data_IF_310458383772
#
_entry.id   IF_310458383772
#
_cell.length_a   1.000
_cell.length_b   1.000
_cell.length_c   1.000
_cell.angle_alpha   90.00
_cell.angle_beta   90.00
_cell.angle_gamma   90.00
#
_symmetry.space_group_name_H-M   'P 1'
#
loop_
_entity.id
_entity.type
_entity.pdbx_description
1 polymer ?
#
# COMPACT_ATOMS: atom_id res chain seq x y z
N UNK A 1 6.88 -39.69 -29.26
CA UNK A 1 5.29 -39.28 -28.56
C UNK A 1 4.95 -37.89 -28.39
N UNK A 2 3.44 -36.89 -28.70
CA UNK A 2 3.61 -35.77 -28.40
C UNK A 2 3.07 -35.80 -26.50
N UNK A 3 4.04 -35.01 -26.85
CA UNK A 3 3.50 -35.20 -24.87
C UNK A 3 2.19 -34.30 -24.62
N UNK A 4 0.81 -34.77 -23.75
CA UNK A 4 -0.17 -33.87 -23.85
C UNK A 4 0.16 -32.10 -23.17
N UNK A 5 -0.58 -31.37 -23.94
CA UNK A 5 -0.55 -29.86 -23.44
C UNK A 5 -1.85 -29.36 -22.47
N UNK A 6 -2.08 -30.85 -21.59
CA UNK A 6 -3.36 -30.34 -20.33
C UNK A 6 -2.38 -29.41 -20.08
N UNK A 7 -2.43 -28.37 -20.08
CA UNK A 7 -2.31 -26.53 -19.27
C UNK A 7 -3.46 -27.33 -18.30
N UNK A 8 -3.03 -26.68 -17.01
CA UNK A 8 -4.23 -26.79 -16.09
C UNK A 8 -4.81 -25.21 -16.04
N UNK A 9 -6.23 -25.41 -16.24
CA UNK A 9 -7.20 -23.98 -16.23
C UNK A 9 -7.04 -23.17 -15.23
N UNK A 10 -6.39 -22.17 -15.14
CA UNK A 10 -5.59 -21.19 -14.11
C UNK A 10 -6.47 -20.27 -13.58
N UNK A 11 -7.87 -21.08 -12.95
CA UNK A 11 -8.37 -19.65 -11.87
C UNK A 11 -8.93 -20.88 -11.15
N UNK A 12 -8.23 -20.90 -9.43
CA UNK A 12 -8.49 -21.29 -8.19
C UNK A 12 -9.70 -20.62 -7.51
N UNK A 13 -10.72 -21.85 -7.33
CA UNK A 13 -11.76 -21.45 -6.70
C UNK A 13 -13.27 -22.11 -7.84
N UNK A 14 -12.95 -22.68 -9.03
CA UNK A 14 -13.86 -22.45 -10.16
C UNK A 14 -14.44 -24.48 -9.72
N UNK A 15 -13.28 -24.94 -9.26
CA UNK A 15 -13.98 -26.68 -9.17
C UNK A 15 -14.08 -27.13 -7.94
N UNK A 16 -14.89 -26.33 -7.15
CA UNK A 16 -15.03 -26.61 -5.64
C UNK A 16 -16.38 -27.40 -5.99
N UNK A 17 -15.97 -28.88 -4.99
CA UNK A 17 -17.22 -29.26 -4.33
C UNK A 17 -17.77 -29.04 -3.40
N UNK A 18 -18.88 -30.03 -2.99
CA UNK A 18 -19.78 -29.73 -2.10
C UNK A 18 -19.34 -29.66 -0.36
N UNK A 19 -18.53 -30.90 -0.13
CA UNK A 19 -17.69 -30.62 0.92
C UNK A 19 -16.64 -30.04 0.76
N UNK A 20 -16.06 -29.46 0.24
CA UNK A 20 -14.99 -28.39 0.51
C UNK A 20 -15.23 -27.59 0.63
N UNK A 21 -16.51 -27.09 -0.30
CA UNK A 21 -17.61 -25.29 0.40
C UNK A 21 -17.63 -25.05 1.49
N UNK A 22 -18.32 -26.76 2.38
CA UNK A 22 -19.20 -26.85 3.46
C UNK A 22 -17.97 -26.74 4.77
N UNK A 23 -16.99 -27.58 4.28
CA UNK A 23 -15.61 -27.87 5.51
C UNK A 23 -14.46 -27.43 5.19
N UNK A 24 -14.24 -26.64 4.43
CA UNK A 24 -13.35 -26.45 4.35
C UNK A 24 -12.35 -25.15 5.27
N UNK A 25 -11.49 -25.52 6.04
CA UNK A 25 -10.84 -24.16 6.83
C UNK A 25 -10.40 -23.32 5.71
N UNK A 26 -9.86 -23.10 4.78
CA UNK A 26 -10.01 -22.23 4.04
C UNK A 26 -10.79 -22.06 2.70
N UNK A 27 -10.66 -20.82 2.04
CA UNK A 27 -11.15 -21.43 0.71
C UNK A 27 -10.83 -19.35 -0.14
N UNK A 28 -10.64 -20.33 -1.23
CA UNK A 28 -9.58 -19.06 -2.32
C UNK A 28 -10.16 -19.39 -3.54
N UNK A 29 -10.61 -18.08 -3.83
CA UNK A 29 -11.19 -17.87 -5.30
C UNK A 29 -10.35 -16.52 -5.90
N UNK A 30 -9.60 -17.05 -6.94
CA UNK A 30 -8.81 -15.88 -7.79
C UNK A 30 -8.29 -16.61 -9.07
N UNK A 31 -8.37 -15.63 -9.61
CA UNK A 31 -7.63 -15.13 -10.91
C UNK A 31 -6.15 -15.12 -11.45
N UNK A 32 -5.63 -15.83 -11.69
CA UNK A 32 -4.48 -16.93 -11.88
C UNK A 32 -3.46 -15.55 -12.58
N UNK A 33 -1.82 -15.77 -12.63
CA UNK A 33 -1.49 -14.59 -13.18
C UNK A 33 -1.01 -15.27 -14.64
N UNK A 34 -1.12 -14.92 -15.90
CA UNK A 34 -1.26 -15.59 -16.92
C UNK A 34 -0.17 -15.14 -17.31
N UNK A 35 0.99 -16.10 -17.68
CA UNK A 35 2.68 -16.13 -18.10
C UNK A 35 2.63 -15.69 -19.13
N UNK A 36 2.15 -15.89 -20.20
CA UNK A 36 2.48 -14.89 -21.95
C UNK A 36 1.05 -14.43 -22.68
N UNK A 37 0.08 -14.01 -22.21
CA UNK A 37 -0.87 -12.94 -23.29
C UNK A 37 -1.27 -11.83 -22.15
N UNK A 38 -1.13 -10.74 -23.68
CA UNK A 38 -2.58 -9.64 -22.64
C UNK A 38 -3.07 -10.20 -22.37
N UNK A 39 -3.16 -9.65 -20.78
CA UNK A 39 -4.87 -10.27 -20.34
C UNK A 39 -5.90 -9.31 -20.03
N UNK A 40 -6.35 -9.80 -21.63
CA UNK A 40 -7.39 -9.11 -22.08
C UNK A 40 -8.38 -10.09 -22.99
N UNK A 41 -7.92 -11.41 -22.93
CA UNK A 41 -8.54 -12.32 -23.98
C UNK A 41 -9.86 -12.62 -23.66
N UNK A 42 -11.28 -12.77 -24.49
CA UNK A 42 -12.26 -13.30 -24.02
C UNK A 42 -12.52 -14.45 -22.83
N UNK A 43 -11.53 -15.32 -22.89
CA UNK A 43 -11.34 -16.37 -22.21
C UNK A 43 -11.45 -16.18 -20.83
N UNK A 44 -10.58 -14.91 -20.65
CA UNK A 44 -10.00 -14.36 -19.00
C UNK A 44 -11.15 -13.67 -18.69
N UNK A 45 -11.50 -13.27 -18.79
CA UNK A 45 -13.21 -12.06 -18.90
C UNK A 45 -14.29 -13.09 -18.52
N UNK A 46 -14.08 -14.53 -19.38
CA UNK A 46 -15.65 -15.38 -19.26
C UNK A 46 -15.10 -16.22 -17.75
N UNK A 47 -13.80 -16.78 -17.76
CA UNK A 47 -13.18 -17.58 -17.06
C UNK A 47 -13.45 -16.69 -15.41
N UNK A 48 -13.03 -15.51 -15.18
CA UNK A 48 -13.36 -13.94 -14.28
C UNK A 48 -15.08 -13.89 -13.90
N UNK A 49 -15.95 -13.89 -15.03
CA UNK A 49 -17.66 -14.21 -14.56
C UNK A 49 -17.83 -15.66 -14.10
N UNK A 50 -17.17 -16.72 -14.33
CA UNK A 50 -17.54 -17.77 -13.72
C UNK A 50 -17.06 -17.63 -12.29
N UNK A 51 -15.88 -17.14 -12.22
CA UNK A 51 -15.89 -16.64 -10.59
C UNK A 51 -16.24 -16.12 -9.61
N UNK A 52 -17.08 -15.30 -10.66
CA UNK A 52 -17.76 -14.44 -9.14
C UNK A 52 -19.01 -15.07 -8.97
N UNK A 53 -20.28 -15.84 -10.06
CA UNK A 53 -20.66 -16.75 -9.97
C UNK A 53 -20.93 -18.14 -8.79
N UNK A 54 -19.45 -18.44 -8.90
CA UNK A 54 -18.75 -19.31 -8.38
C UNK A 54 -18.54 -19.13 -6.72
N UNK A 55 -18.12 -17.46 -6.75
CA UNK A 55 -18.15 -17.16 -5.15
C UNK A 55 -19.70 -16.97 -4.54
N UNK A 56 -20.27 -16.55 -5.47
CA UNK A 56 -21.37 -16.14 -4.71
C UNK A 56 -22.24 -18.02 -4.39
N UNK A 57 -22.06 -19.00 -5.48
CA UNK A 57 -22.75 -20.01 -5.05
C UNK A 57 -21.75 -20.71 -3.79
N UNK A 58 -20.84 -20.61 -3.52
CA UNK A 58 -19.94 -21.31 -2.55
C UNK A 58 -20.53 -20.42 -1.56
N UNK A 59 -20.03 -19.12 -1.16
CA UNK A 59 -20.54 -18.04 0.10
C UNK A 59 -22.37 -18.56 0.22
N UNK A 60 -23.25 -18.84 -0.05
CA UNK A 60 -24.85 -18.68 -0.04
C UNK A 60 -24.64 -20.16 0.42
N UNK A 61 -23.81 -21.29 0.06
CA UNK A 61 -24.29 -22.59 0.87
C UNK A 61 -23.18 -22.47 2.01
N UNK A 62 -22.03 -22.06 2.29
CA UNK A 62 -21.09 -21.88 3.92
C UNK A 62 -22.03 -21.50 5.04
N UNK A 63 -22.03 -22.10 5.67
CA UNK A 63 -23.20 -21.87 6.97
C UNK A 63 -22.04 -21.83 8.10
N UNK A 64 -21.19 -22.26 8.14
CA UNK A 64 -20.17 -22.12 9.65
C UNK A 64 -18.68 -21.53 9.12
N UNK A 65 -18.19 -21.11 10.01
CA UNK A 65 -16.82 -20.27 10.37
C UNK A 65 -15.70 -20.93 9.16
N UNK A 66 -15.48 -19.88 8.76
CA UNK A 66 -13.81 -20.22 8.41
C UNK A 66 -12.66 -19.31 8.26
N UNK A 67 -11.64 -19.80 8.29
CA UNK A 67 -10.34 -19.51 8.80
C UNK A 67 -9.84 -18.76 7.91
N UNK A 68 -9.81 -19.01 6.68
CA UNK A 68 -9.29 -18.30 5.78
C UNK A 68 -10.01 -18.11 4.85
N UNK A 69 -10.56 -16.77 4.42
CA UNK A 69 -11.50 -16.15 2.79
C UNK A 69 -10.50 -15.24 2.01
N UNK A 70 -9.91 -16.01 0.86
CA UNK A 70 -9.48 -14.98 -0.05
C UNK A 70 -10.28 -14.74 -1.15
N UNK A 71 -10.93 -13.43 -1.87
CA UNK A 71 -11.44 -13.54 -2.86
C UNK A 71 -10.91 -11.85 -3.94
N UNK A 72 -9.92 -12.71 -5.17
CA UNK A 72 -8.85 -11.93 -5.51
C UNK A 72 -9.07 -12.17 -7.14
N UNK A 73 -9.95 -10.66 -7.67
CA UNK A 73 -9.94 -10.58 -8.88
C UNK A 73 -9.02 -9.78 -9.62
N UNK A 74 -8.03 -9.92 -9.26
CA UNK A 74 -7.00 -8.51 -9.16
C UNK A 74 -5.33 -9.83 -9.45
N UNK A 75 -5.12 -9.63 -11.21
CA UNK A 75 -4.16 -10.46 -11.90
C UNK A 75 -3.04 -10.56 -10.96
N UNK A 76 -2.27 -11.38 -10.40
CA UNK A 76 -1.24 -11.18 -9.34
C UNK A 76 0.34 -11.74 -9.87
N UNK A 77 -0.06 -10.40 -11.13
CA UNK A 77 1.70 -10.55 -12.02
C UNK A 77 2.58 -9.16 -11.24
N UNK A 78 4.05 -9.75 -11.40
CA UNK A 78 4.40 -8.63 -11.13
C UNK A 78 4.83 -7.56 -12.06
N UNK A 79 3.66 -7.51 -13.35
CA UNK A 79 3.79 -6.52 -14.52
C UNK A 79 2.44 -6.28 -14.43
N UNK A 80 1.68 -6.62 -13.76
CA UNK A 80 0.45 -6.14 -13.27
C UNK A 80 0.20 -4.77 -12.20
N UNK A 81 1.19 -3.90 -12.25
CA UNK A 81 1.33 -2.49 -11.94
C UNK A 81 -0.21 -1.79 -12.05
N UNK A 82 -0.72 -0.86 -11.04
CA UNK A 82 -1.43 -0.37 -10.96
C UNK A 82 -0.50 1.31 -11.61
N UNK A 83 -1.08 1.83 -12.51
CA UNK A 83 -0.96 3.45 -13.04
C UNK A 83 -1.81 4.43 -12.51
N UNK A 84 -1.71 5.16 -11.52
CA UNK A 84 -2.57 6.05 -10.99
C UNK A 84 -2.38 7.27 -12.01
N UNK A 85 -3.65 8.35 -12.07
CA UNK A 85 -3.75 9.15 -12.95
C UNK A 85 -4.85 10.35 -12.41
N UNK A 86 -4.75 11.58 -12.46
CA UNK A 86 -5.41 12.41 -12.54
C UNK A 86 -7.17 12.04 -12.73
N UNK A 87 -6.84 11.49 -13.60
CA UNK A 87 -8.18 11.13 -14.26
C UNK A 87 -8.70 9.50 -13.44
N UNK A 88 -7.96 9.22 -12.17
CA UNK A 88 -8.96 8.05 -11.89
C UNK A 88 -7.71 6.91 -12.34
N UNK A 89 -7.06 6.33 -11.82
CA UNK A 89 -5.41 5.17 -12.15
C UNK A 89 -6.46 3.65 -12.57
N UNK A 90 -5.63 2.70 -13.32
CA UNK A 90 -5.46 1.63 -13.88
C UNK A 90 -4.75 0.60 -14.07
N UNK A 91 -5.34 -0.64 -14.07
CA UNK A 91 -3.95 -1.56 -13.97
C UNK A 91 -3.38 -1.65 -15.73
N UNK A 92 -1.97 -2.10 -15.35
CA UNK A 92 -1.20 -1.89 -16.91
C UNK A 92 -2.27 -3.49 -17.26
N UNK A 93 -2.78 -4.30 -16.68
CA UNK A 93 -3.55 -5.49 -17.50
C UNK A 93 -4.73 -5.39 -17.30
N UNK A 94 -5.98 -5.13 -18.41
CA UNK A 94 -7.43 -4.81 -18.12
C UNK A 94 -8.29 -5.87 -17.48
N UNK A 95 -8.80 -5.57 -16.56
CA UNK A 95 -9.89 -6.37 -15.62
C UNK A 95 -11.07 -6.37 -16.58
N UNK A 96 -11.78 -7.07 -17.95
CA UNK A 96 -12.57 -6.43 -18.24
C UNK A 96 -13.91 -6.92 -17.63
N UNK A 97 -13.91 -8.41 -16.35
CA UNK A 97 -14.24 -8.96 -15.73
C UNK A 97 -15.03 -7.78 -14.68
N UNK A 98 -14.01 -7.28 -14.50
CA UNK A 98 -14.39 -5.80 -13.43
C UNK A 98 -15.83 -5.31 -13.78
N UNK A 99 -15.96 -4.89 -15.10
CA UNK A 99 -17.51 -4.35 -14.84
C UNK A 99 -18.77 -5.19 -15.06
N UNK A 100 -18.25 -6.83 -14.67
CA UNK A 100 -19.56 -7.81 -14.15
C UNK A 100 -19.91 -7.85 -12.63
N UNK A 101 -18.67 -6.60 -11.44
CA UNK A 101 -18.61 -7.00 -10.75
C UNK A 101 -19.78 -6.01 -9.74
N UNK A 102 -20.58 -6.19 -9.35
CA UNK A 102 -21.44 -4.95 -8.82
C UNK A 102 -21.43 -4.46 -7.28
N UNK A 103 -22.40 -3.67 -6.92
CA UNK A 103 -22.01 -3.16 -5.01
C UNK A 103 -22.82 -4.23 -4.08
N UNK A 104 -23.63 -5.22 -5.60
CA UNK A 104 -24.38 -6.60 -4.49
C UNK A 104 -23.27 -7.21 -4.23
N UNK A 105 -22.88 -7.76 -5.33
CA UNK A 105 -21.90 -8.53 -5.29
C UNK A 105 -20.14 -8.13 -4.03
N UNK A 106 -20.26 -7.26 -3.80
CA UNK A 106 -19.14 -6.74 -2.89
C UNK A 106 -19.51 -6.49 -1.65
N UNK A 107 -20.64 -5.92 -1.30
CA UNK A 107 -21.83 -5.66 -0.19
C UNK A 107 -21.79 -7.28 0.70
N UNK A 108 -22.19 -8.34 -0.52
CA UNK A 108 -22.71 -10.06 0.10
C UNK A 108 -21.13 -10.47 1.00
N UNK A 109 -20.27 -10.16 -0.02
CA UNK A 109 -19.09 -10.55 0.12
C UNK A 109 -17.97 -9.89 1.36
N UNK A 110 -18.75 -8.76 1.38
CA UNK A 110 -18.08 -8.64 2.61
C UNK A 110 -19.10 -8.85 4.31
N UNK A 111 -20.13 -8.49 3.60
CA UNK A 111 -20.90 -9.70 4.84
C UNK A 111 -20.84 -10.97 5.71
N UNK A 112 -20.58 -11.43 4.17
CA UNK A 112 -20.16 -12.63 4.58
C UNK A 112 -18.47 -13.02 5.47
N UNK A 113 -17.59 -12.35 4.96
CA UNK A 113 -16.67 -11.79 5.77
C UNK A 113 -16.13 -11.51 7.29
N UNK A 114 -17.24 -10.46 7.46
CA UNK A 114 -17.52 -10.13 8.53
C UNK A 114 -18.37 -11.30 9.57
N UNK A 115 -19.30 -12.19 9.22
CA UNK A 115 -19.94 -12.84 9.87
C UNK A 115 -19.53 -14.25 9.95
N UNK A 116 -18.27 -14.47 9.22
CA UNK A 116 -17.73 -16.38 9.06
C UNK A 116 -16.42 -15.79 9.05
N UNK A 117 -15.40 -15.08 8.40
CA UNK A 117 -14.57 -15.13 8.99
C UNK A 117 -13.50 -14.44 10.22
N UNK A 118 -12.72 -15.60 10.43
CA UNK A 118 -12.13 -15.88 11.62
C UNK A 118 -10.40 -15.51 12.20
N UNK A 119 -9.73 -15.77 10.45
CA UNK A 119 -8.20 -15.57 10.53
C UNK A 119 -8.11 -14.27 9.86
N UNK A 120 -8.37 -14.90 8.39
CA UNK A 120 -7.78 -13.92 7.37
C UNK A 120 -9.10 -13.85 6.53
N UNK A 121 -9.01 -12.45 6.29
CA UNK A 121 -10.17 -11.97 5.11
C UNK A 121 -9.51 -10.94 4.21
N UNK A 122 -9.33 -11.47 2.80
CA UNK A 122 -9.13 -10.78 1.51
C UNK A 122 -9.88 -10.73 0.60
N UNK A 123 -10.37 -9.25 0.32
CA UNK A 123 -11.12 -9.13 -0.66
C UNK A 123 -10.55 -8.52 -1.69
N UNK A 124 -10.00 -8.61 -3.24
CA UNK A 124 -9.47 -7.63 -3.60
C UNK A 124 -10.40 -7.58 -4.89
N UNK A 125 -10.76 -6.64 -5.62
CA UNK A 125 -11.57 -6.21 -6.61
C UNK A 125 -11.10 -5.34 -7.79
N UNK A 126 -10.61 -5.42 -8.68
CA UNK A 126 -10.36 -4.50 -9.76
C UNK A 126 -10.88 -3.15 -10.12
N UNK A 127 -10.23 -2.21 -10.68
CA UNK A 127 -10.75 -0.84 -11.35
C UNK A 127 -11.26 -1.01 -12.28
N UNK A 128 -12.56 -0.89 -12.66
CA UNK A 128 -13.50 -0.99 -13.87
C UNK A 128 -12.58 -0.62 -14.76
N UNK A 129 -12.90 -0.71 -16.10
CA UNK A 129 -11.87 0.23 -17.47
C UNK A 129 -12.27 1.02 -17.41
N UNK A 130 -11.96 1.85 -17.82
CA UNK A 130 -12.13 3.60 -18.52
C UNK A 130 -13.28 3.39 -19.83
N UNK A 131 -13.19 2.37 -20.65
CA UNK A 131 -13.41 2.29 -21.91
C UNK A 131 -14.32 1.00 -22.02
N UNK A 132 -15.45 1.46 -21.16
CA UNK A 132 -16.67 0.67 -22.41
C UNK A 132 -17.10 1.52 -24.07
N UNK A 133 -17.44 0.33 -25.01
CA UNK A 133 -17.14 1.15 -26.03
C UNK A 133 -18.24 2.11 -26.27
N UNK A 134 -17.97 3.10 -26.85
CA UNK A 134 -18.84 3.95 -27.44
C UNK A 134 -20.09 3.97 -28.07
N UNK A 135 -20.59 2.89 -27.81
CA UNK A 135 -22.04 2.72 -28.56
C UNK A 135 -23.38 2.71 -27.81
N UNK A 136 -22.57 3.22 -26.67
CA UNK A 136 -24.32 3.39 -25.87
C UNK A 136 -23.86 5.29 -25.05
N UNK A 137 -24.44 5.80 -24.55
CA UNK A 137 -24.59 7.24 -23.90
C UNK A 137 -23.43 6.87 -23.08
N UNK A 138 -22.76 8.29 -22.51
CA UNK A 138 -21.81 8.26 -21.37
C UNK A 138 -22.30 7.66 -19.80
N UNK A 139 -23.03 6.06 -19.15
CA UNK A 139 -23.35 5.59 -18.43
C UNK A 139 -22.60 6.15 -17.45
N UNK A 140 -23.13 7.12 -16.47
CA UNK A 140 -22.32 7.63 -14.82
C UNK A 140 -21.94 6.72 -14.75
N UNK A 141 -20.39 6.69 -14.27
CA UNK A 141 -19.38 5.65 -14.47
C UNK A 141 -19.84 4.95 -13.07
N UNK A 142 -20.05 3.58 -13.05
CA UNK A 142 -20.45 2.67 -11.99
C UNK A 142 -19.83 2.66 -11.10
N UNK A 143 -19.90 3.58 -9.93
CA UNK A 143 -19.26 3.87 -8.58
C UNK A 143 -19.74 2.80 -7.69
N UNK A 144 -18.84 2.07 -7.11
CA UNK A 144 -19.03 0.64 -6.78
C UNK A 144 -18.97 1.29 -5.38
N UNK A 145 -20.27 0.92 -4.22
CA UNK A 145 -20.40 0.96 -3.00
C UNK A 145 -20.10 0.21 -1.67
N UNK A 146 -19.08 0.44 -0.80
CA UNK A 146 -18.84 -0.59 -0.22
C UNK A 146 -19.21 -0.39 1.43
N UNK A 147 -19.32 -1.32 2.30
CA UNK A 147 -19.29 -0.77 3.80
C UNK A 147 -18.45 -2.12 4.81
N UNK A 148 -17.61 -1.00 5.05
CA UNK A 148 -16.51 -1.77 6.03
C UNK A 148 -16.97 -2.73 7.08
N UNK A 149 -16.50 -3.74 6.83
CA UNK A 149 -16.81 -5.33 7.67
C UNK A 149 -16.63 -4.95 9.06
N UNK A 150 -17.81 -5.06 9.88
CA UNK A 150 -17.43 -4.98 11.41
C UNK A 150 -16.62 -6.19 12.07
N UNK A 151 -16.10 -6.85 11.63
CA UNK A 151 -15.39 -8.10 12.60
C UNK A 151 -14.35 -8.14 13.80
N UNK A 152 -15.01 -8.51 15.46
CA UNK A 152 -14.46 -8.69 16.49
C UNK A 152 -13.67 -10.01 16.02
N UNK A 153 -13.70 -10.62 15.53
CA UNK A 153 -13.11 -12.51 14.82
C UNK A 153 -11.90 -12.31 14.16
N UNK A 154 -12.14 -11.36 12.76
CA UNK A 154 -10.79 -11.71 11.99
C UNK A 154 -9.46 -11.13 12.72
N UNK A 155 -8.46 -11.48 12.14
CA UNK A 155 -7.26 -11.06 12.49
C UNK A 155 -6.30 -9.79 11.55
N UNK A 156 -6.87 -10.28 9.99
CA UNK A 156 -6.61 -9.62 9.14
C UNK A 156 -7.40 -9.39 8.10
N UNK A 157 -7.34 -8.24 7.63
CA UNK A 157 -8.22 -7.78 7.04
C UNK A 157 -7.66 -7.30 5.66
N UNK A 158 -7.46 -6.96 4.69
CA UNK A 158 -7.01 -7.14 3.27
C UNK A 158 -8.16 -6.40 2.50
N UNK A 159 -7.99 -5.52 2.13
CA UNK A 159 -9.26 -4.67 1.21
C UNK A 159 -8.72 -3.86 -0.05
N UNK A 160 -9.12 -4.50 -1.22
CA UNK A 160 -8.73 -3.94 -2.39
C UNK A 160 -10.31 -3.23 -3.38
N UNK A 161 -10.67 -2.31 -3.48
CA UNK A 161 -12.58 -2.22 -3.71
C UNK A 161 -12.23 -1.31 -4.57
N UNK A 162 -11.32 -1.37 -6.16
CA UNK A 162 -11.57 -0.92 -7.55
C UNK A 162 -12.14 0.54 -7.00
N UNK A 163 -12.03 1.55 -6.37
CA UNK A 163 -12.15 2.83 -5.93
C UNK A 163 -13.86 2.52 -5.94
N UNK A 164 -14.08 2.22 -4.73
CA UNK A 164 -15.37 2.14 -4.38
C UNK A 164 -15.40 3.18 -3.13
N UNK A 165 -16.23 3.85 -2.89
CA UNK A 165 -16.94 4.75 -2.20
C UNK A 165 -17.28 3.69 -0.72
N UNK A 166 -16.54 4.00 0.11
CA UNK A 166 -16.61 2.97 1.31
C UNK A 166 -16.88 3.86 1.99
N UNK A 167 -17.96 3.53 2.84
CA UNK A 167 -18.25 3.43 4.16
C UNK A 167 -17.93 3.10 5.48
N UNK A 168 -17.45 3.87 5.93
CA UNK A 168 -17.06 3.40 7.29
C UNK A 168 -17.95 3.36 8.41
N UNK A 169 -17.82 1.97 9.41
CA UNK A 169 -18.87 1.96 10.22
C UNK A 169 -18.51 2.75 11.68
N UNK A 170 -19.78 3.16 12.03
CA UNK A 170 -19.72 3.37 13.56
C UNK A 170 -19.28 2.51 14.72
N UNK A 171 -18.06 2.15 14.86
CA UNK A 171 -17.71 0.90 15.45
C UNK A 171 -17.52 1.03 16.80
N UNK A 172 -18.23 0.44 17.55
CA UNK A 172 -18.56 0.47 19.37
C UNK A 172 -16.99 -0.38 19.85
N UNK A 173 -16.20 -0.59 21.21
CA UNK A 173 -15.59 -0.83 21.62
C UNK A 173 -15.84 -2.07 21.52
N UNK A 174 -14.32 -3.19 21.09
CA UNK A 174 -14.33 -4.24 20.77
C UNK A 174 -14.76 -4.74 19.29
N UNK A 175 -15.24 -3.72 18.64
CA UNK A 175 -15.61 -4.31 16.75
C UNK A 175 -14.65 -4.85 16.48
N UNK A 176 -13.60 -4.88 16.49
CA UNK A 176 -12.26 -5.32 16.20
C UNK A 176 -10.98 -6.01 16.80
N UNK A 177 -11.62 -6.32 18.21
CA UNK A 177 -10.57 -6.72 18.64
C UNK A 177 -9.94 -7.61 18.46
N UNK A 178 -9.98 -8.81 17.75
CA UNK A 178 -8.55 -9.10 17.30
C UNK A 178 -7.81 -9.09 16.19
N UNK A 179 -7.94 -7.69 15.82
CA UNK A 179 -7.46 -7.32 14.42
C UNK A 179 -6.29 -6.89 14.22
N UNK A 180 -5.33 -6.70 13.96
CA UNK A 180 -3.76 -7.10 14.41
C UNK A 180 -3.40 -5.89 12.65
N UNK A 181 -3.91 -6.40 11.22
CA UNK A 181 -3.47 -6.01 10.05
C UNK A 181 -4.50 -5.82 9.51
N UNK A 182 -4.53 -4.57 9.05
CA UNK A 182 -5.30 -3.98 8.22
C UNK A 182 -4.45 -2.94 6.56
N UNK A 183 -4.86 -3.83 5.27
CA UNK A 183 -4.58 -3.50 3.98
C UNK A 183 -5.72 -2.56 4.09
N UNK A 184 -5.85 -1.47 3.50
CA UNK A 184 -7.05 -0.94 2.79
C UNK A 184 -5.93 -0.40 1.47
N UNK A 185 -6.58 -0.58 -0.19
CA UNK A 185 -6.33 -0.22 -1.26
C UNK A 185 -7.22 -0.14 -2.05
N UNK A 186 -7.37 1.03 -2.77
CA UNK A 186 -7.83 1.52 -3.76
C UNK A 186 -9.52 1.70 -3.69
N UNK A 187 -9.32 2.73 -2.79
CA UNK A 187 -11.40 2.89 -1.94
C UNK A 187 -11.02 4.65 -2.10
N UNK A 188 -12.09 5.22 -2.19
CA UNK A 188 -12.41 6.56 -1.76
C UNK A 188 -13.83 6.41 -0.14
N UNK A 189 -12.88 6.93 0.56
CA UNK A 189 -13.94 6.96 2.23
C UNK A 189 -14.76 8.16 1.54
N UNK A 190 -16.10 7.51 2.72
CA UNK A 190 -17.39 8.09 1.95
C UNK A 190 -17.30 9.59 2.91
N UNK A 191 -17.45 10.74 2.36
CA UNK A 191 -17.79 11.82 3.10
C UNK A 191 -18.92 11.85 4.52
N UNK A 192 -18.13 11.94 5.67
CA UNK A 192 -19.48 12.28 6.18
C UNK A 192 -20.00 13.32 6.98
N UNK A 193 -21.12 13.42 7.36
CA UNK A 193 -22.26 14.64 7.75
C UNK A 193 -21.24 15.24 8.73
N UNK A 194 -20.68 14.81 9.69
CA UNK A 194 -19.88 15.34 10.75
C UNK A 194 -18.47 14.94 10.44
N UNK A 195 -17.29 15.58 10.38
CA UNK A 195 -15.88 15.71 9.98
C UNK A 195 -15.00 14.55 11.31
N UNK A 196 -15.91 14.01 11.94
CA UNK A 196 -15.45 12.84 12.87
C UNK A 196 -15.09 11.49 12.42
N UNK A 197 -16.20 10.99 11.71
CA UNK A 197 -15.97 9.48 11.38
C UNK A 197 -15.32 9.36 10.11
N UNK A 198 -14.42 10.06 10.36
CA UNK A 198 -12.71 9.11 9.34
C UNK A 198 -12.02 7.71 9.88
N UNK A 199 -11.28 6.69 9.33
CA UNK A 199 -10.89 5.95 9.50
C UNK A 199 -10.47 6.33 11.36
N UNK A 200 -10.15 7.26 12.04
CA UNK A 200 -9.55 7.60 13.59
C UNK A 200 -10.05 6.73 14.12
N UNK A 201 -11.81 6.56 14.43
CA UNK A 201 -12.50 6.14 15.49
C UNK A 201 -12.28 4.87 15.49
N UNK A 202 -12.04 4.11 14.50
CA UNK A 202 -12.52 2.74 13.89
C UNK A 202 -10.91 1.89 14.89
N UNK A 203 -9.68 2.77 13.98
CA UNK A 203 -8.05 2.67 13.88
C UNK A 203 -8.35 3.33 15.72
N UNK A 204 -8.89 3.32 16.77
CA UNK A 204 -8.59 3.64 18.02
C UNK A 204 -8.75 2.44 19.17
N UNK A 205 -7.42 2.52 19.92
CA UNK A 205 -7.22 1.57 21.05
C UNK A 205 -8.53 0.75 21.71
N UNK A 206 -9.88 1.39 21.57
CA UNK A 206 -10.78 0.81 21.77
C UNK A 206 -11.44 -0.02 21.13
N UNK A 207 -11.40 0.40 19.37
CA UNK A 207 -12.41 -0.55 18.68
C UNK A 207 -11.25 -1.53 18.30
N UNK A 208 -9.57 -1.33 18.50
CA UNK A 208 -8.72 -2.22 17.46
C UNK A 208 -7.38 -2.08 18.83
N UNK A 209 -7.28 -3.42 19.79
CA UNK A 209 -6.62 -3.11 21.08
C UNK A 209 -5.35 -3.87 20.37
N UNK A 210 -5.63 -5.05 19.38
CA UNK A 210 -4.46 -5.64 19.13
C UNK A 210 -3.37 -4.97 17.34
N UNK A 211 -4.15 -3.94 16.97
CA UNK A 211 -3.51 -3.32 15.62
C UNK A 211 -2.20 -3.39 16.35
N UNK A 212 -1.51 -3.58 14.80
CA UNK A 212 -0.56 -4.02 15.08
C UNK A 212 0.32 -3.33 13.21
N UNK A 213 -0.38 -3.32 12.85
CA UNK A 213 0.11 -3.01 10.63
C UNK A 213 -0.60 -2.45 10.06
N UNK A 214 -0.84 -0.74 9.99
CA UNK A 214 -1.95 -0.47 9.03
C UNK A 214 -1.51 0.00 7.66
N UNK A 215 -1.47 -0.59 6.42
CA UNK A 215 -1.48 -0.11 5.15
C UNK A 215 -2.47 0.96 4.21
N UNK A 216 -2.21 2.03 4.11
CA UNK A 216 -3.20 2.42 3.46
C UNK A 216 -2.72 3.04 2.09
N UNK A 217 -3.50 2.02 0.64
CA UNK A 217 -2.89 2.62 -0.16
C UNK A 217 -3.78 2.98 -1.88
N UNK A 218 -3.28 4.08 -2.21
CA UNK A 218 -4.34 4.41 -2.69
C UNK A 218 -5.79 4.96 -2.95
N UNK A 219 -5.40 5.76 -1.24
CA UNK A 219 -6.86 6.01 -0.74
C UNK A 219 -7.21 7.40 -0.59
N UNK A 220 -8.57 7.95 -1.18
CA UNK A 220 -8.85 9.03 -1.11
C UNK A 220 -9.91 9.07 -0.75
N UNK A 221 -10.68 10.47 -0.69
CA UNK A 221 -12.07 11.22 0.15
C UNK A 221 -11.20 11.24 2.15
N UNK A 222 -9.99 11.03 2.06
CA UNK A 222 -9.65 11.20 3.59
C UNK A 222 -8.90 12.16 4.38
N UNK A 223 -9.86 12.59 5.02
CA UNK A 223 -9.53 14.47 5.21
C UNK A 223 -8.55 14.77 6.21
N UNK A 224 -8.21 13.74 7.35
CA UNK A 224 -7.39 13.62 8.76
C UNK A 224 -7.14 12.22 8.66
N UNK A 225 -6.11 11.82 9.47
CA UNK A 225 -5.61 10.57 9.52
C UNK A 225 -5.33 10.32 10.72
N UNK A 226 -6.25 10.42 11.73
CA UNK A 226 -6.11 10.48 13.62
C UNK A 226 -5.88 8.62 13.94
N UNK A 227 -4.29 8.48 14.13
CA UNK A 227 -4.16 7.04 14.88
C UNK A 227 -4.41 7.14 15.91
N UNK A 228 -5.61 6.78 16.72
CA UNK A 228 -6.02 6.98 18.00
C UNK A 228 -5.41 5.56 19.28
N UNK A 229 -5.16 4.17 17.84
CA UNK A 229 -4.39 3.07 18.58
C UNK A 229 -2.60 3.55 18.59
N UNK A 230 -2.32 4.47 18.36
CA UNK A 230 -0.49 4.94 18.40
C UNK A 230 0.05 3.78 19.15
N UNK A 231 -0.41 3.62 20.24
CA UNK A 231 0.37 3.10 21.03
C UNK A 231 0.63 1.33 20.80
N UNK A 232 -0.17 0.70 20.10
CA UNK A 232 -0.52 -0.25 19.52
C UNK A 232 0.86 -0.73 18.49
N UNK A 233 0.52 0.21 17.38
CA UNK A 233 1.10 -0.03 15.97
C UNK A 233 2.88 -0.10 15.72
N UNK A 234 3.02 -0.59 14.90
CA UNK A 234 4.56 -1.27 15.11
C UNK A 234 4.96 -0.97 13.23
N UNK A 235 3.77 -0.92 12.59
CA UNK A 235 4.22 -0.56 11.05
C UNK A 235 3.06 0.36 10.58
N UNK A 236 3.31 1.42 9.86
CA UNK A 236 2.68 2.18 9.30
C UNK A 236 3.51 2.27 7.59
N UNK A 237 2.10 1.80 6.63
CA UNK A 237 2.46 2.19 5.32
C UNK A 237 1.40 3.39 4.36
N UNK A 238 1.69 3.83 3.90
CA UNK A 238 1.24 5.11 3.54
C UNK A 238 1.83 5.70 1.91
N UNK A 239 0.88 4.71 1.32
CA UNK A 239 1.08 4.43 -0.21
C UNK A 239 0.20 5.73 -0.84
N UNK A 240 0.57 6.27 -1.56
CA UNK A 240 -0.38 7.33 -3.05
C UNK A 240 -1.60 7.64 -2.30
N UNK A 241 -1.63 8.69 -1.14
CA UNK A 241 -2.21 9.53 -0.56
C UNK A 241 -2.52 10.83 -1.30
N UNK A 242 -3.58 10.56 -2.44
CA UNK A 242 -3.38 11.85 -3.02
C UNK A 242 -4.27 12.94 -2.55
N UNK A 243 -4.60 14.32 -3.09
CA UNK A 243 -4.66 15.49 -2.43
C UNK A 243 -4.52 15.70 -0.87
N UNK A 244 -3.25 14.97 -0.36
CA UNK A 244 -2.20 16.04 1.13
C UNK A 244 -2.33 17.31 0.92
N UNK A 245 -3.42 17.85 0.61
CA UNK A 245 -2.79 19.73 0.18
C UNK A 245 -3.15 20.12 1.18
N UNK A 246 -3.54 19.76 2.42
CA UNK A 246 -3.39 20.53 3.73
C UNK A 246 -2.80 19.43 4.55
N UNK A 247 -1.80 18.44 4.47
CA UNK A 247 -0.56 18.03 4.98
C UNK A 247 -0.58 18.27 6.67
N UNK A 248 -0.55 19.74 7.05
CA UNK A 248 -0.41 20.19 8.21
C UNK A 248 -1.59 20.17 9.15
N UNK A 249 -2.84 20.27 8.30
CA UNK A 249 -4.21 20.19 9.44
C UNK A 249 -4.40 18.40 9.23
N UNK A 250 -4.39 17.93 8.19
CA UNK A 250 -4.72 16.27 8.09
C UNK A 250 -3.48 16.02 9.17
N UNK A 251 -2.11 16.31 9.68
CA UNK A 251 -1.37 15.91 10.32
C UNK A 251 -0.99 16.42 12.02
N UNK A 252 -1.92 17.49 12.30
CA UNK A 252 -1.67 17.95 13.19
C UNK A 252 -2.37 17.19 14.35
N UNK A 253 -3.66 16.62 14.28
CA UNK A 253 -4.52 15.62 15.40
C UNK A 253 -3.52 14.28 15.66
N UNK A 254 -1.99 14.03 14.51
CA UNK A 254 -1.56 12.96 14.88
C UNK A 254 -0.63 12.88 16.62
N UNK A 255 -0.77 11.94 17.33
CA UNK A 255 -0.07 12.09 18.15
C UNK A 255 1.27 10.94 18.05
N UNK A 256 2.14 10.99 18.88
CA UNK A 256 3.70 10.66 19.09
C UNK A 256 2.99 8.92 18.87
N UNK A 257 4.17 8.62 17.80
CA UNK A 257 3.90 7.20 17.45
C UNK A 257 5.02 6.35 17.89
N UNK A 258 4.92 6.09 19.52
CA UNK A 258 6.24 5.68 20.28
C UNK A 258 6.64 4.02 19.86
N UNK A 259 5.63 3.39 18.80
CA UNK A 259 6.43 2.00 18.76
C UNK A 259 6.72 0.96 17.64
N UNK A 260 5.90 2.48 16.76
CA UNK A 260 6.69 2.61 15.29
C UNK A 260 8.14 2.30 15.24
N UNK A 261 7.97 0.98 14.74
CA UNK A 261 9.51 0.33 14.06
C UNK A 261 9.50 0.84 12.65
N UNK A 262 8.24 0.26 11.55
CA UNK A 262 8.54 0.30 10.35
C UNK A 262 7.89 1.35 10.13
N UNK A 263 8.40 2.53 9.14
CA UNK A 263 7.56 3.54 8.10
C UNK A 263 7.68 2.87 6.85
N UNK A 264 6.97 2.90 6.01
CA UNK A 264 7.19 3.46 4.33
C UNK A 264 6.27 4.54 4.34
N UNK A 265 6.51 5.33 3.40
CA UNK A 265 6.13 6.47 2.90
C UNK A 265 5.81 6.31 0.86
N UNK A 266 5.42 6.82 0.66
CA UNK A 266 5.21 7.09 -1.01
C UNK A 266 4.90 8.31 -1.35
N UNK A 267 5.57 9.32 -1.59
CA UNK A 267 4.85 10.84 -1.91
C UNK A 267 5.79 11.24 -3.47
N UNK A 268 5.49 12.13 -3.97
CA UNK A 268 5.89 13.05 -4.70
C UNK A 268 7.07 14.02 -3.67
N UNK A 269 8.13 13.98 -4.51
CA UNK A 269 8.89 15.07 -3.95
C UNK A 269 8.85 16.41 -3.60
N UNK A 270 7.45 17.13 -4.39
CA UNK A 270 7.02 18.04 -4.23
C UNK A 270 6.40 18.51 -2.19
N UNK A 271 5.78 17.31 -2.22
CA UNK A 271 5.02 17.12 -0.95
C UNK A 271 6.45 16.24 0.22
N UNK A 272 7.33 15.58 -0.11
CA UNK A 272 7.93 14.35 0.38
C UNK A 272 8.19 15.40 1.77
N UNK A 273 8.93 16.54 1.57
CA UNK A 273 9.72 17.48 2.20
C UNK A 273 8.37 17.85 3.48
N UNK A 274 7.45 18.69 4.06
CA UNK A 274 7.26 19.18 4.94
C UNK A 274 6.59 17.77 5.65
N UNK A 275 5.87 17.17 4.90
CA UNK A 275 5.20 16.14 5.19
C UNK A 275 5.63 14.90 5.92
N UNK A 276 6.53 14.08 5.22
CA UNK A 276 6.78 12.81 5.83
C UNK A 276 8.24 12.94 6.90
N UNK A 277 8.87 14.54 7.60
CA UNK A 277 9.52 14.68 8.38
C UNK A 277 8.63 15.24 9.37
N UNK A 278 7.52 15.43 9.15
CA UNK A 278 6.84 15.61 10.35
C UNK A 278 6.00 13.98 10.60
N UNK A 279 5.75 13.21 10.07
CA UNK A 279 5.54 12.00 9.89
C UNK A 279 6.62 11.36 10.76
N UNK A 280 8.28 11.42 10.51
CA UNK A 280 8.77 10.82 11.16
C UNK A 280 9.63 11.58 12.14
N UNK A 281 8.98 12.61 12.46
CA UNK A 281 8.99 13.39 13.66
C UNK A 281 8.08 12.82 14.59
N UNK A 282 7.14 12.07 14.53
CA UNK A 282 5.93 11.49 15.30
C UNK A 282 6.42 9.86 15.76
N UNK A 283 7.81 9.24 15.43
CA UNK A 283 8.09 8.17 15.54
C UNK A 283 9.38 8.05 16.15
N UNK A 284 9.16 8.03 17.05
CA UNK A 284 10.35 7.94 18.36
C UNK A 284 11.60 6.59 18.18
N UNK A 285 10.67 5.42 17.44
CA UNK A 285 11.49 3.98 17.43
C UNK A 285 11.93 3.76 16.17
N UNK A 286 11.96 4.61 15.65
CA UNK A 286 12.31 4.45 14.23
C UNK A 286 12.70 3.08 13.90
N UNK A 287 13.22 2.27 13.48
CA UNK A 287 13.95 1.01 13.01
C UNK A 287 14.17 1.00 11.46
N UNK A 288 13.26 1.05 10.36
CA UNK A 288 13.30 0.67 9.66
C UNK A 288 12.46 1.64 8.69
N UNK A 289 13.21 2.57 7.82
CA UNK A 289 12.28 3.67 6.91
C UNK A 289 12.52 3.64 5.11
N UNK A 290 11.37 3.29 5.08
CA UNK A 290 11.29 3.16 3.09
C UNK A 290 10.47 4.73 2.60
N UNK A 291 11.09 5.23 2.14
CA UNK A 291 10.73 6.46 1.07
C UNK A 291 10.46 5.40 0.04
N UNK A 292 9.26 5.94 -0.99
CA UNK A 292 9.27 5.64 -2.67
C UNK A 292 8.89 7.00 -3.09
N UNK A 293 9.61 7.36 -3.88
CA UNK A 293 9.69 8.78 -4.97
C UNK A 293 8.92 8.20 -6.19
N UNK A 294 7.39 8.75 -5.91
CA UNK A 294 6.40 8.99 -7.39
C UNK A 294 7.30 9.42 -7.96
N UNK A 295 7.14 9.69 -9.61
CA UNK A 295 7.98 10.36 -10.75
C UNK A 295 6.78 11.39 -10.18
N UNK A 296 7.67 12.77 -10.80
CA UNK A 296 7.10 13.88 -11.13
C UNK A 296 5.88 13.86 -11.83
N UNK A 297 4.72 14.86 -11.48
CA UNK A 297 3.65 15.00 -12.38
C UNK A 297 4.38 16.31 -13.21
N UNK A 298 4.08 16.32 -14.46
CA UNK A 298 4.42 17.27 -15.30
C UNK A 298 4.57 18.61 -14.70
N UNK A 299 5.63 18.99 -15.42
CA UNK A 299 5.90 20.32 -14.54
C UNK A 299 5.17 21.59 -14.02
N UNK A 300 4.75 22.03 -12.93
CA UNK A 300 3.79 22.27 -12.84
C UNK A 300 3.53 23.56 -13.63
N UNK A 301 2.44 23.76 -14.46
CA UNK A 301 2.34 25.02 -15.02
C UNK A 301 1.06 25.47 -14.24
N UNK A 302 0.92 25.24 -12.97
CA UNK A 302 -0.25 26.29 -11.97
C UNK A 302 0.91 26.86 -11.34
N UNK A 303 0.55 28.49 -11.39
CA UNK A 303 1.37 29.43 -10.83
C UNK A 303 1.19 29.90 -9.18
N UNK A 304 -0.27 28.55 -8.89
CA UNK A 304 -0.70 28.64 -7.60
C UNK A 304 0.21 26.72 -7.23
N UNK A 305 0.82 26.10 -7.40
CA UNK A 305 1.63 25.16 -7.18
C UNK A 305 2.56 25.31 -6.20
N UNK A 306 2.95 24.39 -5.04
CA UNK A 306 3.46 24.65 -3.82
C UNK A 306 4.85 23.95 -4.11
N UNK A 307 4.94 23.50 -5.25
CA UNK A 307 6.31 23.12 -5.99
C UNK A 307 7.49 23.94 -6.00
N UNK A 308 6.90 24.98 -5.74
CA UNK A 308 8.65 26.23 -5.28
C UNK A 308 8.67 26.91 -3.74
N UNK A 309 7.41 26.23 -2.63
CA UNK A 309 7.31 26.75 -1.48
C UNK A 309 8.76 26.44 -0.95
N UNK A 310 10.30 27.19 -0.69
CA UNK A 310 11.04 26.96 0.41
C UNK A 310 10.70 26.96 1.38
N UNK A 311 11.36 25.93 2.07
CA UNK A 311 11.71 25.87 3.26
C UNK A 311 10.92 25.16 4.27
N UNK A 312 10.72 23.57 4.91
CA UNK A 312 10.35 23.42 6.02
C UNK A 312 11.13 22.44 6.54
N UNK A 313 11.92 21.61 5.76
CA UNK A 313 13.27 20.79 6.67
C UNK A 313 14.50 21.15 7.46
N UNK A 314 14.87 22.61 6.77
CA UNK A 314 16.07 23.36 7.88
C UNK A 314 15.81 23.41 9.08
N UNK A 315 14.31 23.85 9.81
CA UNK A 315 13.53 24.52 11.16
C UNK A 315 13.69 22.94 12.18
N UNK A 316 13.22 21.76 11.35
CA UNK A 316 12.70 20.50 11.97
C UNK A 316 14.06 19.94 12.25
N UNK A 317 14.66 19.45 13.71
CA UNK A 317 15.36 18.59 13.67
C UNK A 317 14.55 17.29 14.00
N UNK A 318 15.04 16.61 13.36
CA UNK A 318 14.46 15.20 12.77
C UNK A 318 15.41 14.32 13.72
N UNK A 319 15.29 13.38 15.05
CA UNK A 319 16.13 12.66 15.34
C UNK A 319 15.69 10.87 14.82
N UNK A 320 16.79 10.26 14.91
CA UNK A 320 16.36 9.10 13.93
C UNK A 320 17.68 8.37 14.66
N UNK A 321 17.35 8.14 16.17
CA UNK A 321 18.48 7.51 17.11
C UNK A 321 18.51 6.09 16.97
N UNK A 322 17.37 4.94 16.14
CA UNK A 322 17.18 3.81 16.40
C UNK A 322 17.58 3.46 14.90
N UNK A 323 17.22 4.24 13.73
CA UNK A 323 17.24 3.91 12.38
C UNK A 323 18.44 3.19 12.07
N UNK A 324 18.24 1.87 11.63
CA UNK A 324 19.15 1.07 11.51
C UNK A 324 18.98 0.78 9.99
N UNK A 325 18.18 0.70 9.06
CA UNK A 325 17.86 0.42 8.18
C UNK A 325 16.94 1.79 7.10
N UNK A 326 17.71 2.26 6.38
CA UNK A 326 17.02 3.26 4.97
C UNK A 326 16.92 3.05 3.96
N UNK A 327 15.58 2.41 3.17
CA UNK A 327 15.65 2.68 1.69
C UNK A 327 15.06 3.64 1.25
N UNK A 328 15.71 4.58 -0.25
CA UNK A 328 15.19 5.77 -0.76
C UNK A 328 14.59 4.83 -2.53
N UNK A 329 13.58 4.54 -3.25
CA UNK A 329 12.98 4.32 -4.39
C UNK A 329 12.77 5.33 -5.07
N UNK A 330 13.31 5.44 -6.27
CA UNK A 330 12.88 6.56 -7.71
C UNK A 330 13.70 7.80 -7.44
N UNK A 331 14.70 7.56 -6.57
CA UNK A 331 16.06 8.61 -6.64
C UNK A 331 16.03 9.37 -7.65
N UNK A 332 16.00 10.53 -8.40
CA UNK A 332 16.60 11.54 -9.22
C UNK A 332 17.79 11.99 -8.84
N UNK A 333 18.86 11.60 -8.92
CA UNK A 333 20.28 12.62 -8.62
C UNK A 333 20.49 14.06 -8.71
N UNK A 334 19.51 15.07 -8.09
CA UNK A 334 19.70 16.56 -7.42
C UNK A 334 20.06 16.87 -6.37
N UNK A 335 20.67 18.38 -6.32
CA UNK A 335 21.09 18.79 -5.06
C UNK A 335 20.26 18.27 -4.05
N UNK A 336 18.66 18.53 -4.38
CA UNK A 336 17.36 18.39 -2.98
C UNK A 336 17.29 17.11 -2.46
N UNK A 337 17.28 16.19 -3.55
CA UNK A 337 17.06 14.74 -3.29
C UNK A 337 18.37 14.25 -2.20
N UNK A 338 19.57 14.88 -2.90
CA UNK A 338 20.83 14.44 -2.08
C UNK A 338 20.74 14.83 -0.92
N UNK A 339 20.09 16.29 -0.75
CA UNK A 339 19.85 16.68 0.57
C UNK A 339 19.33 15.84 1.93
N UNK A 340 18.17 14.93 0.82
CA UNK A 340 17.69 14.37 1.88
C UNK A 340 18.55 13.44 2.30
N UNK A 341 19.01 12.60 1.26
CA UNK A 341 19.97 11.18 1.83
C UNK A 341 21.01 12.02 2.90
N UNK A 342 21.70 13.41 3.02
CA UNK A 342 22.36 13.46 3.30
C UNK A 342 21.79 13.62 5.34
N UNK A 343 20.51 14.25 5.40
CA UNK A 343 20.08 14.65 6.57
C UNK A 343 19.44 13.22 7.61
N UNK A 344 18.90 12.28 6.55
CA UNK A 344 18.69 10.91 6.95
C UNK A 344 19.95 10.14 7.71
N UNK A 345 20.96 9.93 7.37
CA UNK A 345 22.23 9.90 7.43
C UNK A 345 22.91 10.01 8.66
N UNK A 346 23.17 11.50 8.78
CA UNK A 346 23.25 12.78 9.98
C UNK A 346 22.44 12.59 11.27
N UNK A 347 20.89 12.53 10.79
CA UNK A 347 20.04 12.12 11.79
C UNK A 347 19.98 10.97 12.49
N UNK A 348 20.73 9.95 12.14
CA UNK A 348 20.65 8.31 12.20
C UNK A 348 21.85 7.85 12.57
N UNK A 349 22.60 7.82 13.67
CA UNK A 349 23.72 7.73 14.28
C UNK A 349 23.93 6.05 14.48
N UNK A 350 22.72 5.08 14.77
CA UNK A 350 23.04 4.06 14.08
C UNK A 350 22.66 3.22 13.04
N UNK A 351 22.97 3.92 12.00
CA UNK A 351 22.36 3.66 10.68
C UNK A 351 23.42 2.44 10.18
N UNK A 352 22.86 1.05 10.09
CA UNK A 352 23.46 -0.23 9.70
C UNK A 352 23.60 -0.24 7.87
N UNK A 353 22.42 0.49 7.14
CA UNK A 353 22.35 0.11 5.93
C UNK A 353 21.54 1.09 5.47
N UNK A 354 21.88 1.50 4.29
CA UNK A 354 20.94 2.92 3.59
C UNK A 354 21.01 2.20 2.10
N UNK A 355 19.83 2.04 1.51
CA UNK A 355 19.69 1.39 0.54
C UNK A 355 19.41 2.53 -0.91
N UNK A 356 19.81 3.05 -1.82
CA UNK A 356 18.70 3.82 -2.58
C UNK A 356 18.85 3.51 -4.06
N UNK A 357 17.68 3.31 -4.49
CA UNK A 357 17.34 3.13 -5.96
C UNK A 357 17.01 3.81 -6.99
N UNK A 358 17.50 4.12 -8.22
CA UNK A 358 17.49 5.20 -9.31
C UNK A 358 16.32 5.52 -10.39
N UNK A 359 15.65 6.49 -10.63
CA UNK A 359 14.78 6.23 -12.01
C UNK A 359 15.26 5.63 -12.66
N UNK A 360 14.85 5.02 -13.62
CA UNK A 360 15.75 4.50 -14.58
C UNK A 360 16.22 5.20 -15.88
N UNK A 361 17.90 5.38 -16.33
CA UNK A 361 18.51 6.00 -17.48
C UNK A 361 19.16 6.52 -16.26
N UNK A 362 19.42 6.96 -15.20
CA UNK A 362 20.18 7.73 -14.23
C UNK A 362 21.05 6.95 -13.63
N UNK A 363 22.63 7.88 -14.00
CA UNK A 363 23.45 7.25 -12.91
C UNK A 363 23.63 8.25 -11.91
N UNK A 364 24.32 7.56 -10.26
CA UNK A 364 24.12 8.44 -9.17
C UNK A 364 26.42 8.54 -9.54
N UNK A 365 26.76 9.77 -9.22
CA UNK A 365 27.91 10.36 -8.94
C UNK A 365 27.82 10.06 -7.32
N UNK A 366 28.90 8.61 -7.22
CA UNK A 366 29.21 8.71 -5.58
C UNK A 366 29.89 9.55 -4.54
N UNK A 367 30.44 10.08 -5.29
CA UNK A 367 31.52 11.40 -4.95
C UNK A 367 30.77 12.55 -4.55
N UNK A 368 29.70 12.53 -4.77
CA UNK A 368 28.78 13.69 -4.81
C UNK A 368 27.99 13.71 -3.43
N UNK A 369 27.61 12.39 -3.30
CA UNK A 369 26.99 12.08 -1.87
C UNK A 369 28.24 12.20 -0.42
N UNK A 370 28.31 12.84 -0.11
CA UNK A 370 29.29 13.02 1.37
C UNK A 370 29.28 11.48 2.45
N UNK A 371 30.14 11.20 2.50
CA UNK A 371 30.47 9.62 3.30
C UNK A 371 30.74 10.24 4.57
N UNK A 372 30.49 10.92 5.44
CA UNK A 372 30.77 11.36 6.76
C UNK A 372 30.78 10.31 7.96
N UNK A 373 30.27 9.08 7.24
CA UNK A 373 30.45 7.84 8.49
C UNK A 373 30.46 6.61 7.88
N UNK A 374 31.32 6.33 6.40
CA UNK A 374 30.55 5.24 5.65
C UNK A 374 30.98 5.50 4.27
N UNK A 375 30.31 4.23 3.69
CA UNK A 375 31.07 4.10 1.50
C UNK A 375 30.06 3.50 1.58
N UNK A 376 29.84 4.24 0.27
CA UNK A 376 28.45 3.43 -1.08
C UNK A 376 29.12 2.62 -1.56
N UNK A 377 28.23 1.74 -2.19
CA UNK A 377 29.28 1.13 -3.54
C UNK A 377 27.68 0.16 -4.28
N UNK A 378 27.84 0.39 -5.29
CA UNK A 378 26.99 -0.46 -6.16
C UNK A 378 25.95 -1.69 -5.53
N UNK A 379 24.84 -1.67 -6.09
CA UNK A 379 24.36 -3.10 -5.74
C UNK A 379 24.82 -4.13 -6.87
N UNK A 380 24.59 -5.01 -6.99
CA UNK A 380 24.32 -5.98 -7.98
C UNK A 380 23.05 -6.86 -7.62
N UNK A 381 21.96 -6.08 -8.13
CA UNK A 381 20.78 -6.26 -7.60
C UNK A 381 19.64 -7.13 -8.88
N UNK A 382 19.66 -8.45 -8.75
CA UNK A 382 18.40 -9.04 -9.26
C UNK A 382 17.05 -8.29 -9.17
N UNK A 383 16.17 -8.49 -10.24
CA UNK A 383 15.08 -7.66 -10.35
C UNK A 383 14.10 -7.34 -9.26
N UNK A 384 14.15 -5.51 -8.88
CA UNK A 384 13.15 -5.26 -7.88
C UNK A 384 11.66 -5.73 -8.22
N UNK A 385 10.75 -5.97 -7.62
CA UNK A 385 9.74 -6.09 -7.77
C UNK A 385 8.59 -5.43 -7.72
N UNK A 386 8.74 -4.07 -8.25
CA UNK A 386 7.78 -2.62 -8.55
C UNK A 386 8.09 -2.29 -9.22
N UNK A 387 9.69 -1.44 -9.52
CA UNK A 387 9.96 -0.94 -10.16
C UNK A 387 10.69 -1.04 -11.03
N UNK A 388 11.28 -1.18 -12.45
CA UNK A 388 12.68 -1.85 -13.37
C UNK A 388 13.55 -0.62 -12.52
N UNK A 389 14.27 -0.66 -12.21
CA UNK A 389 15.41 0.22 -11.55
C UNK A 389 16.83 -0.45 -12.11
N UNK A 390 17.57 0.56 -13.04
CA UNK A 390 18.94 0.17 -13.57
C UNK A 390 20.24 -0.18 -12.87
N UNK A 391 19.57 0.26 -11.78
CA UNK A 391 20.74 1.22 -10.82
C UNK A 391 19.95 1.03 -9.16
N UNK A 392 21.08 -0.16 -8.21
CA UNK A 392 21.38 0.46 -6.56
C UNK A 392 22.39 0.53 -6.20
N UNK A 393 21.94 1.43 -4.86
CA UNK A 393 23.25 1.91 -4.18
C UNK A 393 23.29 1.39 -3.32
N UNK A 394 24.11 0.86 -2.18
CA UNK A 394 23.85 0.90 -1.09
C UNK A 394 25.11 1.38 0.05
N UNK A 395 24.73 2.14 1.06
CA UNK A 395 25.86 2.79 2.08
C UNK A 395 25.78 1.49 2.96
N UNK A 396 26.69 1.59 3.61
CA UNK A 396 27.23 1.08 4.96
C UNK A 396 28.47 1.58 5.90
N UNK A 397 27.84 1.54 6.77
CA UNK A 397 28.71 2.52 8.13
C UNK A 397 30.61 1.84 7.77
N UNK A 398 31.27 2.92 8.34
CA UNK A 398 32.93 2.75 8.29
C UNK A 398 32.95 1.74 9.41
N UNK A 399 33.90 0.85 9.61
CA UNK A 399 34.63 0.44 10.51
C UNK A 399 34.97 1.16 11.20
N UNK A 400 34.35 1.69 12.75
CA UNK A 400 35.30 2.40 13.64
C UNK A 400 36.92 1.22 14.04
N UNK A 401 37.98 2.24 13.30
CA UNK A 401 39.56 1.92 13.82
C UNK A 401 39.12 1.79 14.81
N UNK A 402 39.71 1.07 15.11
CA UNK A 402 40.47 0.60 16.62
C UNK A 402 41.15 1.88 16.62
N UNK A 403 40.87 2.99 17.60
CA UNK A 403 42.46 3.90 17.97
C UNK A 403 42.70 3.50 19.25
N UNK A 404 44.09 1.96 18.61
CA UNK A 404 45.02 1.47 18.41
C UNK A 404 46.02 2.01 18.81
N UNK A 405 46.38 2.85 19.93
CA UNK A 405 48.00 4.07 20.42
C UNK A 405 48.84 3.19 19.55
N UNK A 406 49.46 3.85 18.73
CA UNK A 406 50.90 3.97 18.87
C UNK A 406 51.68 5.07 18.88
N UNK A 407 52.14 5.39 20.30
CA UNK A 407 53.24 6.06 21.07
C UNK A 407 54.44 5.57 20.65
N UNK A 408 55.53 6.52 20.12
CA UNK A 408 55.95 6.24 19.40
C UNK A 408 57.64 5.17 19.82
N UNK A 409 58.41 4.91 19.01
CA UNK A 409 60.09 5.25 19.11
C UNK A 409 60.53 6.10 17.42
#
# INVERSE_FOLDING_TARGET
MPLSFDSPSKIVGLNYDDEQVLHAPALRFAVTPNPFGAGTGLKDTEDGRRLIAAVDAALARRAGDVEELEINFVYGSPRNRYIDMTSGGFYLFRHDHAADITSDHVAAWLRFGERLVTGRFTLAVPVPPRHAKKTAAPAPGRKLYAAMPASARSQRMSLTLGNATLAVPVAGAGAFDTLADVLLSHARIAPTIANQRNLGDLLSAACCPRLRRLRLEYITGLDALRLRAAATLEELRLDHAKNWKDMEEMMSPVPQLPNITSLTADAQWQHLEASIAKLIAKCSRLERLTIDISRPCDPCSNPHCFCNQEAGWDDQKISLEHLREGKITGLQPSNEHLSLIRRVIASAPALERMTVELCIGKELDCSSIPCNRGHWAPCVSGQSSRRVCDQAYEWTPGKKGEAGQDKGA
#
